data_IF_298255006082
#
_entry.id   IF_298255006082
#
_cell.length_a   1.000
_cell.length_b   1.000
_cell.length_c   1.000
_cell.angle_alpha   90.00
_cell.angle_beta   90.00
_cell.angle_gamma   90.00
#
_symmetry.space_group_name_H-M   'P 1'
#
loop_
_entity.id
_entity.type
_entity.pdbx_description
1 polymer ?
#
# COMPACT_ATOMS: atom_id res chain seq x y z
N UNK A 1 8.54 41.95 16.91
CA UNK A 1 7.55 41.90 16.00
C UNK A 1 7.35 41.74 14.38
N UNK A 2 7.92 40.22 14.09
CA UNK A 2 8.14 40.01 12.69
C UNK A 2 8.96 38.76 12.52
N UNK A 3 8.96 37.86 12.96
CA UNK A 3 9.24 36.60 12.66
C UNK A 3 8.58 34.91 12.35
N UNK A 4 6.51 35.76 11.69
CA UNK A 4 5.63 34.86 11.72
C UNK A 4 5.00 35.00 10.64
N UNK A 5 5.48 35.20 9.42
CA UNK A 5 4.24 35.59 8.11
C UNK A 5 5.07 34.87 6.56
N UNK A 6 5.84 33.67 7.06
CA UNK A 6 5.93 32.40 6.12
C UNK A 6 5.97 31.41 6.32
N UNK A 7 5.27 30.74 6.94
CA UNK A 7 5.34 29.07 6.98
C UNK A 7 4.89 28.64 5.20
N UNK A 8 5.53 28.20 5.06
CA UNK A 8 5.26 27.68 3.51
C UNK A 8 4.31 26.82 3.41
N UNK A 9 2.99 27.10 2.64
CA UNK A 9 2.25 25.39 2.75
C UNK A 9 3.18 24.52 2.28
N UNK A 10 3.14 23.10 3.21
CA UNK A 10 4.01 22.50 3.37
C UNK A 10 3.17 21.16 3.33
N UNK A 11 1.95 20.90 3.34
CA UNK A 11 1.11 19.94 4.07
C UNK A 11 0.60 19.77 3.06
N UNK A 12 0.39 19.88 1.34
CA UNK A 12 -0.17 18.79 0.43
C UNK A 12 0.20 17.94 -0.15
N UNK A 13 1.90 17.31 -0.19
CA UNK A 13 2.92 16.95 -1.17
C UNK A 13 2.63 15.61 -0.46
N UNK A 14 2.70 15.24 0.76
CA UNK A 14 3.03 13.77 1.05
C UNK A 14 1.68 13.13 1.57
N UNK A 15 0.55 13.37 1.52
CA UNK A 15 -1.04 12.70 1.84
C UNK A 15 -0.91 11.82 0.07
N UNK A 16 -0.75 12.52 -0.85
CA UNK A 16 -0.99 11.50 -2.06
C UNK A 16 0.34 10.53 -1.82
N UNK A 17 0.75 10.36 -1.61
CA UNK A 17 1.49 8.82 -1.66
C UNK A 17 0.50 8.01 -0.66
N UNK A 18 0.51 8.01 0.18
CA UNK A 18 -0.24 6.94 0.77
C UNK A 18 -1.84 6.65 0.46
N UNK A 19 -2.24 7.18 -0.03
CA UNK A 19 -3.32 7.36 -1.05
C UNK A 19 -3.52 6.28 -1.99
N UNK A 20 -2.14 6.54 -2.56
CA UNK A 20 -1.81 5.31 -4.37
C UNK A 20 -1.70 4.02 -3.44
N UNK A 21 -0.89 4.46 -2.70
CA UNK A 21 -0.22 2.60 -1.63
C UNK A 21 -1.58 2.04 -1.01
N UNK A 22 -2.86 2.54 -0.76
CA UNK A 22 -4.10 2.48 -0.01
C UNK A 22 -4.84 1.73 -0.94
N UNK A 23 -4.91 2.01 -2.03
CA UNK A 23 -5.61 1.90 -3.46
C UNK A 23 -5.17 0.62 -3.82
N UNK A 24 -3.74 0.76 -4.07
CA UNK A 24 -2.95 -0.55 -4.35
C UNK A 24 -3.36 -1.83 -3.42
N UNK A 25 -3.62 -1.39 -2.05
CA UNK A 25 -3.70 -2.45 -1.14
C UNK A 25 -5.27 -3.10 -1.74
N UNK A 26 -6.01 -2.46 -1.32
CA UNK A 26 -7.27 -2.62 -1.52
C UNK A 26 -7.66 -3.50 -3.30
N UNK A 27 -6.66 -3.29 -4.15
CA UNK A 27 -7.00 -4.04 -5.33
C UNK A 27 -6.41 -5.11 -5.03
N UNK A 28 -5.11 -5.08 -4.47
CA UNK A 28 -4.78 -6.78 -4.14
C UNK A 28 -5.85 -7.70 -3.42
N UNK A 29 -6.62 -6.89 -2.06
CA UNK A 29 -7.71 -7.46 -1.24
C UNK A 29 -9.10 -7.91 -2.24
N UNK A 30 -9.22 -7.08 -3.03
CA UNK A 30 -9.59 -7.57 -4.48
C UNK A 30 -9.96 -8.38 -5.44
N UNK A 31 -8.88 -8.87 -6.01
CA UNK A 31 -8.19 -9.72 -6.42
C UNK A 31 -7.87 -11.26 -5.56
N UNK A 32 -7.58 -11.01 -3.95
CA UNK A 32 -7.82 -12.23 -3.36
C UNK A 32 -9.38 -12.70 -3.33
N UNK A 33 -10.20 -12.08 -3.45
CA UNK A 33 -11.58 -12.23 -2.63
C UNK A 33 -11.67 -12.68 -4.67
N UNK A 34 -11.23 -12.24 -5.43
CA UNK A 34 -11.53 -13.03 -6.71
C UNK A 34 -11.20 -14.57 -6.76
N UNK A 35 -9.72 -14.62 -6.53
CA UNK A 35 -9.16 -15.73 -6.51
C UNK A 35 -9.85 -16.77 -5.38
N UNK A 36 -10.23 -16.34 -4.47
CA UNK A 36 -11.18 -17.36 -3.90
C UNK A 36 -12.52 -17.69 -4.09
N UNK A 37 -13.05 -17.07 -4.70
CA UNK A 37 -14.69 -17.09 -5.48
C UNK A 37 -14.40 -17.81 -6.41
N UNK A 38 -13.64 -17.99 -7.27
CA UNK A 38 -13.78 -18.16 -8.56
C UNK A 38 -13.25 -20.25 -8.38
N UNK A 39 -14.29 -20.69 -9.18
CA UNK A 39 -14.53 -22.43 -8.99
C UNK A 39 -13.06 -22.38 -10.29
N UNK A 40 -12.61 -23.70 -10.14
CA UNK A 40 -12.04 -24.18 -11.18
C UNK A 40 -10.48 -24.28 -10.98
N UNK A 41 -10.08 -23.48 -10.03
CA UNK A 41 -8.43 -23.65 -9.35
C UNK A 41 -8.05 -24.71 -8.52
N UNK A 42 -7.38 -25.83 -9.10
CA UNK A 42 -6.52 -26.53 -8.02
C UNK A 42 -6.05 -26.03 -6.55
N UNK A 43 -6.60 -26.49 -5.69
CA UNK A 43 -6.76 -26.05 -4.15
C UNK A 43 -4.91 -26.21 -4.02
N UNK A 44 -3.91 -26.35 -4.05
CA UNK A 44 -2.52 -26.18 -4.17
C UNK A 44 -2.46 -25.03 -4.88
N UNK A 45 -2.90 -24.73 -6.01
CA UNK A 45 -2.25 -23.12 -7.01
C UNK A 45 -2.97 -21.94 -6.33
N UNK A 46 -4.55 -22.37 -5.64
CA UNK A 46 -4.79 -21.87 -4.79
C UNK A 46 -4.45 -21.21 -3.86
N UNK A 47 -3.93 -21.78 -2.96
CA UNK A 47 -3.42 -21.73 -1.87
C UNK A 47 -1.97 -20.91 -2.19
N UNK A 48 -1.18 -21.67 -2.67
CA UNK A 48 -0.10 -20.47 -3.30
C UNK A 48 -0.20 -19.29 -3.55
N UNK A 49 -1.26 -19.42 -4.47
CA UNK A 49 -1.54 -17.41 -4.68
C UNK A 49 -1.76 -16.69 -3.62
N UNK A 50 -2.58 -17.12 -2.76
CA UNK A 50 -3.58 -16.45 -1.72
C UNK A 50 -2.12 -16.07 -0.56
N UNK A 51 -1.03 -16.86 -0.55
CA UNK A 51 0.17 -16.82 0.21
C UNK A 51 1.34 -15.89 -0.40
N UNK A 52 1.21 -15.81 -1.65
CA UNK A 52 1.79 -14.96 -2.60
C UNK A 52 1.25 -13.01 -2.84
N UNK A 53 -0.19 -13.23 -2.41
CA UNK A 53 -1.11 -12.02 -2.39
C UNK A 53 -0.81 -11.32 -0.74
N UNK A 54 -0.79 -12.58 -0.02
CA UNK A 54 -0.76 -12.04 1.26
C UNK A 54 0.75 -11.43 1.81
N UNK A 55 1.87 -12.01 1.24
CA UNK A 55 3.32 -11.81 1.47
C UNK A 55 3.70 -9.92 0.60
N UNK A 56 2.62 -10.37 -0.33
CA UNK A 56 2.59 -9.04 -1.40
C UNK A 56 2.12 -7.56 -0.92
N UNK A 57 0.94 -8.02 0.03
CA UNK A 57 0.16 -6.42 1.36
C UNK A 57 1.22 -6.71 2.45
N UNK A 58 1.33 -7.60 2.92
CA UNK A 58 2.88 -7.53 3.96
C UNK A 58 3.80 -6.63 3.83
N UNK A 59 4.48 -7.13 2.56
CA UNK A 59 5.77 -6.25 2.05
C UNK A 59 5.22 -4.48 1.67
N UNK A 60 4.16 -4.37 0.85
CA UNK A 60 3.23 -3.03 0.39
C UNK A 60 3.26 -2.50 2.03
N UNK A 61 2.73 -2.85 2.96
CA UNK A 61 2.72 -2.23 4.18
C UNK A 61 3.64 -2.00 4.87
N UNK A 62 5.10 -2.80 5.01
CA UNK A 62 6.12 -3.07 5.60
C UNK A 62 7.14 -1.57 4.97
N UNK A 63 7.18 -1.98 3.71
CA UNK A 63 7.83 -0.62 2.45
C UNK A 63 7.06 0.94 3.22
N UNK A 64 6.01 0.92 2.74
CA UNK A 64 5.59 2.32 2.47
C UNK A 64 4.95 2.69 4.20
N UNK A 65 4.30 1.55 5.12
CA UNK A 65 3.96 1.91 6.34
C UNK A 65 4.63 2.05 7.62
N UNK A 66 5.51 1.20 7.58
CA UNK A 66 6.46 1.06 8.11
C UNK A 66 8.05 1.59 8.31
N UNK A 67 7.60 2.89 7.49
CA UNK A 67 9.09 3.96 7.46
C UNK A 67 10.38 3.10 6.38
N UNK A 68 10.35 2.30 5.81
CA UNK A 68 11.24 1.21 5.05
C UNK A 68 11.86 2.34 3.81
N UNK A 69 10.53 2.56 3.21
CA UNK A 69 10.81 3.31 1.97
C UNK A 69 10.43 4.74 2.14
N UNK A 70 10.02 5.53 3.63
CA UNK A 70 9.86 6.68 3.82
C UNK A 70 10.73 7.72 3.87
N UNK A 71 11.71 7.28 3.89
CA UNK A 71 13.26 8.42 4.07
C UNK A 71 13.99 8.23 3.09
N UNK A 72 13.95 8.93 2.11
CA UNK A 72 15.60 9.37 1.08
C UNK A 72 14.46 10.60 0.61
N UNK A 73 13.85 11.55 1.68
CA UNK A 73 13.60 12.57 1.41
C UNK A 73 14.75 13.78 1.63
N UNK A 74 15.73 14.02 0.20
CA UNK A 74 16.34 14.79 -0.22
C UNK A 74 15.58 16.44 -0.10
#
# INVERSE_FOLDING_TARGET
MSQQLAQPTRAQDQSTTYTVVFVLLALLTAAELGTYYVPGLPNAIKLALLVILAATKVALVLLFFMHLKSDNRI
#
